data_IF_388262738411
#
_entry.id   IF_388262738411
#
_cell.length_a   1.000
_cell.length_b   1.000
_cell.length_c   1.000
_cell.angle_alpha   90.00
_cell.angle_beta   90.00
_cell.angle_gamma   90.00
#
_symmetry.space_group_name_H-M   'P 1'
#
loop_
_entity.id
_entity.type
_entity.pdbx_description
1 polymer ?
#
# COMPACT_ATOMS: atom_id res chain seq x y z
N UNK A 1 -13.58 7.02 6.40
CA UNK A 1 -12.75 6.94 7.57
C UNK A 1 -12.26 8.22 7.28
N UNK A 2 -11.96 8.83 8.77
CA UNK A 2 -11.28 9.59 9.69
C UNK A 2 -10.08 9.91 10.33
N UNK A 3 -8.87 10.21 10.15
CA UNK A 3 -8.30 10.03 11.42
C UNK A 3 -8.20 10.94 12.78
N UNK A 4 -9.14 11.87 12.46
CA UNK A 4 -8.82 12.67 13.48
C UNK A 4 -9.37 14.18 13.24
N UNK A 5 -9.69 14.98 14.26
CA UNK A 5 -9.81 16.31 13.97
C UNK A 5 -8.56 17.34 14.83
N UNK A 6 -7.96 18.60 13.61
CA UNK A 6 -7.06 19.45 14.23
C UNK A 6 -7.74 20.33 14.74
N UNK A 7 -8.76 20.45 15.45
CA UNK A 7 -9.49 21.64 15.94
C UNK A 7 -9.75 20.61 17.91
N UNK A 8 -9.72 19.25 17.89
CA UNK A 8 -9.54 18.65 19.00
C UNK A 8 -8.62 18.10 19.53
N UNK A 9 -7.62 17.69 18.51
CA UNK A 9 -6.30 16.89 18.76
C UNK A 9 -4.91 17.45 17.87
N UNK A 10 -3.96 17.69 18.73
CA UNK A 10 -2.48 18.14 17.91
C UNK A 10 -2.69 17.34 16.60
N UNK A 11 -2.05 17.82 15.81
CA UNK A 11 -1.81 17.23 13.89
C UNK A 11 -0.51 16.03 14.22
N UNK A 12 0.31 16.39 15.13
CA UNK A 12 1.15 15.34 15.59
C UNK A 12 0.79 14.12 15.73
N UNK A 13 -0.20 14.10 16.60
CA UNK A 13 -0.76 12.78 17.43
C UNK A 13 -1.52 12.24 16.42
N UNK A 14 -2.53 12.75 15.65
CA UNK A 14 -3.17 12.32 14.86
C UNK A 14 -2.81 11.58 13.66
N UNK A 15 -1.43 12.38 13.17
CA UNK A 15 -0.47 11.88 12.04
C UNK A 15 0.08 10.47 12.72
N UNK A 16 0.77 10.66 13.80
CA UNK A 16 1.93 9.71 14.39
C UNK A 16 0.85 8.51 14.99
N UNK A 17 -0.42 8.55 15.61
CA UNK A 17 -0.87 7.62 16.55
C UNK A 17 -2.24 7.11 15.99
N UNK A 18 -2.39 8.15 15.51
CA UNK A 18 -4.00 7.62 15.11
C UNK A 18 -3.82 6.19 14.31
N UNK A 19 -5.14 5.41 14.48
CA UNK A 19 -5.23 4.07 13.78
C UNK A 19 -4.76 3.84 12.38
N UNK A 20 -5.74 4.91 11.73
CA UNK A 20 -5.51 4.56 10.25
C UNK A 20 -4.02 4.81 9.92
N UNK A 21 -3.64 6.43 10.19
CA UNK A 21 -2.05 6.34 9.95
C UNK A 21 -1.14 5.26 9.95
N UNK A 22 -1.32 4.91 11.28
CA UNK A 22 -0.31 3.52 11.79
C UNK A 22 -0.83 2.51 10.71
N UNK A 23 -2.08 2.13 10.60
CA UNK A 23 -2.27 0.59 9.96
C UNK A 23 -1.82 0.92 8.77
N UNK A 24 -2.02 2.16 8.14
CA UNK A 24 -1.52 2.25 6.48
C UNK A 24 -0.27 2.66 6.21
N UNK A 25 0.67 2.87 7.12
CA UNK A 25 2.11 2.75 7.33
C UNK A 25 2.63 1.38 7.63
N UNK A 26 1.50 -0.14 7.89
CA UNK A 26 1.89 -1.14 8.05
C UNK A 26 2.24 -1.99 6.67
N UNK A 27 3.10 -2.13 5.90
CA UNK A 27 3.10 -3.41 5.04
C UNK A 27 2.58 -4.53 5.33
N UNK A 28 2.67 -5.08 6.51
CA UNK A 28 2.05 -6.53 6.69
C UNK A 28 0.73 -6.37 6.87
N UNK A 29 -0.08 -5.36 6.70
CA UNK A 29 -1.69 -5.34 6.38
C UNK A 29 -2.03 -5.46 4.95
N UNK A 30 -0.72 -4.98 3.85
CA UNK A 30 -1.19 -4.72 2.23
C UNK A 30 -1.48 -6.72 1.95
N UNK A 31 -2.74 -6.79 1.28
CA UNK A 31 -3.84 -8.24 0.96
C UNK A 31 -3.23 -8.24 -0.43
N UNK A 32 -3.18 -9.22 -1.01
CA UNK A 32 -3.01 -9.67 -2.57
C UNK A 32 -1.83 -9.81 -3.01
N UNK A 33 -1.57 -9.28 -4.12
CA UNK A 33 -0.01 -9.14 -4.89
C UNK A 33 0.98 -8.17 -4.13
N UNK A 34 0.00 -7.16 -3.43
CA UNK A 34 0.78 -6.46 -2.67
C UNK A 34 1.36 -6.62 -1.25
N UNK A 35 0.15 -7.95 -0.27
CA UNK A 35 0.62 -8.38 0.79
C UNK A 35 1.91 -9.52 0.56
N UNK A 36 1.88 -10.06 -0.91
CA UNK A 36 3.60 -10.73 -0.87
C UNK A 36 4.16 -10.35 -1.75
N UNK A 37 4.30 -8.53 -2.23
CA UNK A 37 5.07 -8.63 -3.29
C UNK A 37 6.50 -7.99 -2.63
N UNK A 38 7.80 -8.33 -2.98
CA UNK A 38 9.00 -8.29 -2.22
C UNK A 38 9.32 -6.54 -2.30
N UNK A 39 8.26 -5.23 -2.78
CA UNK A 39 8.44 -4.14 -2.92
C UNK A 39 7.30 -3.78 -2.13
N UNK A 40 6.97 -4.29 -0.74
CA UNK A 40 5.62 -3.72 -0.40
C UNK A 40 5.65 -3.36 0.71
N UNK A 41 7.01 -2.91 1.33
CA UNK A 41 7.91 -1.79 2.53
C UNK A 41 7.87 -0.47 1.91
N UNK A 42 8.27 -0.54 0.38
CA UNK A 42 8.67 0.53 -0.28
C UNK A 42 7.79 1.49 -1.24
N UNK A 43 6.90 0.25 -1.93
CA UNK A 43 5.61 0.83 -2.39
C UNK A 43 4.69 0.44 -2.15
N UNK A 44 4.06 -0.28 -1.88
CA UNK A 44 2.94 -0.91 -1.47
C UNK A 44 1.65 -0.70 -2.37
N UNK A 45 1.71 0.62 -2.79
CA UNK A 45 0.64 0.89 -4.16
C UNK A 45 -0.12 1.99 -3.88
N UNK A 46 -0.91 2.68 -4.31
CA UNK A 46 -1.81 3.29 -3.87
C UNK A 46 -3.21 2.94 -2.91
N UNK A 47 -3.20 3.66 -1.95
CA UNK A 47 -4.11 3.13 -0.79
C UNK A 47 -5.68 3.76 -1.48
N UNK A 48 -5.70 4.94 -1.97
CA UNK A 48 -6.79 5.70 -2.47
C UNK A 48 -7.22 4.94 -3.66
N UNK A 49 -6.44 4.47 -4.78
CA UNK A 49 -6.78 3.79 -5.38
C UNK A 49 -8.12 2.22 -5.08
N UNK A 50 -6.95 1.88 -3.98
CA UNK A 50 -7.53 0.64 -3.78
C UNK A 50 -8.55 0.80 -2.77
N UNK A 51 -9.14 1.83 -2.39
CA UNK A 51 -10.07 1.98 -1.75
C UNK A 51 -11.42 2.72 -2.43
N UNK A 52 -10.89 3.43 -3.93
CA UNK A 52 -11.78 3.95 -4.32
C UNK A 52 -12.55 3.20 -5.61
N UNK A 53 -11.64 1.80 -5.72
CA UNK A 53 -12.01 1.19 -6.42
C UNK A 53 -13.23 -0.77 -5.79
N UNK A 54 -12.02 -0.54 -4.45
CA UNK A 54 -13.16 -2.02 -3.92
C UNK A 54 -13.57 -1.67 -1.92
N UNK A 55 -13.25 -0.13 -1.73
CA UNK A 55 -13.84 -0.06 -0.43
C UNK A 55 -12.70 -0.46 0.70
N UNK A 56 -11.81 -1.40 0.07
CA UNK A 56 -10.88 -1.75 0.84
C UNK A 56 -9.32 -0.78 0.84
N UNK A 57 -8.68 -0.20 1.91
CA UNK A 57 -7.56 0.55 1.68
C UNK A 57 -6.09 -0.47 1.11
N UNK A 58 -6.71 -1.73 1.55
CA UNK A 58 -5.44 -2.58 2.14
C UNK A 58 -5.27 -3.67 0.94
N UNK A 59 -6.74 -3.75 -0.05
CA UNK A 59 -6.51 -3.96 -1.36
C UNK A 59 -5.20 -3.85 -1.96
N UNK A 60 -5.25 -4.34 -3.11
CA UNK A 60 -4.62 -4.49 -4.19
C UNK A 60 -4.27 -3.13 -4.84
N UNK A 61 -3.31 -2.63 -5.41
CA UNK A 61 -3.48 -1.54 -6.63
C UNK A 61 -4.11 -2.08 -7.87
N UNK A 62 -5.29 -1.66 -8.49
CA UNK A 62 -5.61 -1.71 -9.80
C UNK A 62 -4.94 -1.95 -10.30
N UNK A 63 -3.74 -0.98 -10.81
CA UNK A 63 -3.35 -0.59 -11.99
C UNK A 63 -1.50 -1.06 -12.05
N UNK A 64 -1.65 -1.58 -11.19
CA UNK A 64 -0.10 -2.12 -11.21
C UNK A 64 0.25 -3.38 -12.34
N UNK A 65 1.11 -3.33 -13.07
CA UNK A 65 1.57 -4.29 -13.68
C UNK A 65 2.44 -5.31 -13.24
N UNK A 66 3.40 -4.58 -11.82
CA UNK A 66 4.30 -5.66 -11.85
C UNK A 66 3.65 -6.56 -11.29
N UNK A 67 4.70 -7.87 -11.38
CA UNK A 67 3.95 -9.31 -10.85
C UNK A 67 5.08 -10.11 -9.66
N UNK A 68 5.08 -10.13 -8.35
CA UNK A 68 5.57 -10.42 -8.02
C UNK A 68 6.44 -11.35 -7.70
N UNK A 69 7.95 -11.59 -7.17
CA UNK A 69 9.30 -12.48 -7.75
C UNK A 69 9.23 -12.45 -9.15
N UNK A 70 8.89 -11.27 -9.94
CA UNK A 70 10.05 -11.27 -11.21
C UNK A 70 11.07 -10.74 -11.29
N UNK A 71 11.09 -10.17 -9.96
CA UNK A 71 12.47 -9.59 -9.81
C UNK A 71 13.60 -10.38 -9.43
N UNK A 72 14.78 -10.96 -10.16
CA UNK A 72 15.58 -11.33 -10.18
C UNK A 72 17.17 -10.76 -9.90
N UNK A 73 17.59 -10.03 -8.84
CA UNK A 73 19.34 -9.98 -9.23
C UNK A 73 19.40 -8.69 -9.64
N UNK A 74 18.03 -8.04 -9.33
CA UNK A 74 18.10 -6.07 -9.72
C UNK A 74 18.14 -6.04 -10.99
N UNK A 75 18.13 -7.35 -12.37
CA UNK A 75 17.27 -6.99 -13.62
C UNK A 75 15.93 -7.66 -13.72
N UNK A 76 15.43 -6.62 -14.57
CA UNK A 76 13.72 -7.20 -14.56
C UNK A 76 13.74 -8.70 -15.41
N UNK A 77 13.08 -9.75 -14.66
CA UNK A 77 12.75 -10.94 -15.85
C UNK A 77 12.56 -10.73 -17.40
N UNK A 78 13.21 -10.74 -18.01
CA UNK A 78 13.25 -10.58 -19.09
C UNK A 78 12.23 -11.99 -19.84
N UNK A 79 11.09 -12.01 -19.86
CA UNK A 79 9.86 -12.40 -20.56
C UNK A 79 9.71 -11.87 -21.97
N UNK A 80 9.80 -12.97 -22.67
CA UNK A 80 9.72 -11.96 -23.95
C UNK A 80 8.24 -11.61 -24.18
N UNK A 81 7.47 -10.73 -24.19
CA UNK A 81 6.31 -10.56 -25.18
C UNK A 81 6.20 -11.23 -26.41
N UNK A 82 5.57 -12.24 -26.76
CA UNK A 82 4.88 -12.46 -27.72
C UNK A 82 3.75 -12.10 -28.28
#
# INVERSE_FOLDING_TARGET
>A
MAAGNVRDQPLTDIYRSSSLFTALRDPDRLGGRCGVCEFRTVCGGSRARAYATTGDVFAEEPTCSYRPGSWHDGRPSMTTVD
#
